data_IF_134332301444
#
_entry.id   IF_134332301444
#
_cell.length_a   1.000
_cell.length_b   1.000
_cell.length_c   1.000
_cell.angle_alpha   90.00
_cell.angle_beta   90.00
_cell.angle_gamma   90.00
#
_symmetry.space_group_name_H-M   'P 1'
#
loop_
_entity.id
_entity.type
_entity.pdbx_description
1 polymer ?
#
# COMPACT_ATOMS: atom_id res chain seq x y z
N UNK A 1 -3.76 -5.87 -20.83
CA UNK A 1 -3.50 -6.59 -18.99
C UNK A 1 -3.87 -5.15 -17.99
N UNK A 2 -4.11 -5.48 -17.13
CA UNK A 2 -3.92 -4.85 -16.49
C UNK A 2 -2.68 -4.05 -15.77
N UNK A 3 -2.55 -2.43 -15.95
CA UNK A 3 -1.11 -2.02 -15.39
C UNK A 3 -0.67 -2.57 -13.85
N UNK A 4 0.31 -2.71 -13.50
CA UNK A 4 0.95 -3.06 -12.78
C UNK A 4 0.63 -1.57 -11.16
N UNK A 5 0.26 -1.52 -10.43
CA UNK A 5 0.55 -0.69 -9.25
C UNK A 5 1.79 -0.82 -8.68
N UNK A 6 2.37 0.28 -8.30
CA UNK A 6 4.00 0.50 -7.88
C UNK A 6 3.56 0.69 -6.40
N UNK A 7 4.70 0.56 -5.45
CA UNK A 7 4.96 1.28 -4.22
C UNK A 7 6.22 1.67 -4.29
N UNK A 8 6.36 3.02 -3.16
CA UNK A 8 7.74 3.44 -3.10
C UNK A 8 7.91 3.65 -1.52
N UNK A 9 8.72 3.81 -0.98
CA UNK A 9 9.54 4.10 -0.12
C UNK A 9 10.24 4.64 0.81
N UNK A 10 9.99 5.86 1.38
CA UNK A 10 10.92 7.26 1.06
C UNK A 10 11.93 7.62 1.85
N UNK A 11 11.84 6.72 2.92
CA UNK A 11 12.67 6.42 3.72
C UNK A 11 13.53 7.46 4.17
N UNK A 12 14.62 7.73 3.90
CA UNK A 12 15.58 8.90 3.93
C UNK A 12 16.29 9.64 2.54
N UNK A 13 15.65 8.92 1.65
CA UNK A 13 16.13 9.41 0.37
C UNK A 13 15.71 11.17 0.58
N UNK A 14 16.81 11.57 -0.55
CA UNK A 14 16.79 13.33 -1.10
C UNK A 14 15.49 13.17 -1.62
N UNK A 15 14.93 14.23 -2.77
CA UNK A 15 14.05 14.57 -3.83
C UNK A 15 14.52 14.15 -4.77
N UNK A 16 15.34 14.08 -5.27
CA UNK A 16 16.37 13.32 -6.78
C UNK A 16 16.33 12.28 -6.56
N UNK A 17 16.70 11.60 -5.47
CA UNK A 17 16.90 9.88 -5.35
C UNK A 17 15.16 9.37 -5.66
N UNK A 18 14.38 9.77 -5.05
CA UNK A 18 12.86 9.61 -4.89
C UNK A 18 12.42 10.01 -6.47
N UNK A 19 12.55 10.74 -6.91
CA UNK A 19 11.96 11.02 -8.26
C UNK A 19 12.91 10.14 -8.67
N UNK A 20 14.23 9.81 -9.06
CA UNK A 20 14.60 8.57 -9.63
C UNK A 20 14.37 7.54 -9.54
N UNK A 21 13.50 7.01 -8.27
CA UNK A 21 12.68 5.92 -8.59
C UNK A 21 11.69 6.09 -8.80
N UNK A 22 10.87 7.04 -9.36
CA UNK A 22 9.39 7.12 -9.88
C UNK A 22 9.93 6.84 -10.83
N UNK A 23 10.65 7.94 -11.94
CA UNK A 23 10.67 8.09 -13.03
C UNK A 23 11.20 6.68 -13.78
N UNK A 24 12.15 5.65 -12.84
CA UNK A 24 12.20 4.33 -13.52
C UNK A 24 10.95 3.84 -13.83
N UNK A 25 9.95 4.06 -13.85
CA UNK A 25 8.36 3.68 -14.57
C UNK A 25 7.75 5.38 -14.78
N UNK A 26 6.95 5.56 -16.05
CA UNK A 26 5.97 6.56 -15.95
C UNK A 26 5.28 6.66 -14.63
N UNK A 27 5.78 7.19 -13.33
CA UNK A 27 4.42 7.26 -12.31
C UNK A 27 3.87 8.59 -12.63
N UNK A 28 2.35 8.99 -12.95
CA UNK A 28 2.00 9.92 -12.86
C UNK A 28 1.23 10.47 -11.62
N UNK A 29 1.27 9.65 -10.57
CA UNK A 29 0.27 9.63 -9.48
C UNK A 29 0.83 9.05 -8.41
N UNK A 30 1.25 9.71 -7.10
CA UNK A 30 1.60 9.11 -6.14
C UNK A 30 0.44 9.17 -4.93
N UNK A 31 0.02 7.78 -4.36
CA UNK A 31 -0.97 7.74 -3.62
C UNK A 31 -0.02 8.11 -2.32
N UNK A 32 0.12 8.75 -1.32
CA UNK A 32 0.55 8.83 0.13
C UNK A 32 -0.28 7.79 0.84
N UNK A 33 -0.19 6.69 2.02
CA UNK A 33 -0.54 5.77 2.24
C UNK A 33 -0.25 5.99 3.47
N UNK A 34 0.35 7.01 4.16
CA UNK A 34 0.83 7.56 5.83
C UNK A 34 -0.63 7.81 6.08
N UNK A 35 -0.92 6.93 7.34
CA UNK A 35 -1.88 8.07 8.47
C UNK A 35 -1.81 9.01 9.08
N UNK A 36 -0.36 9.80 9.19
CA UNK A 36 -0.20 11.01 9.28
C UNK A 36 0.94 11.17 8.46
N UNK A 37 1.14 12.11 7.29
CA UNK A 37 1.77 12.04 6.31
C UNK A 37 3.07 13.42 6.90
N UNK A 38 3.40 13.12 8.22
CA UNK A 38 4.55 13.85 8.56
C UNK A 38 5.80 13.59 7.96
N UNK A 39 6.86 13.73 8.19
CA UNK A 39 8.03 13.69 8.01
C UNK A 39 8.88 14.50 8.99
N UNK A 40 10.07 13.73 9.18
CA UNK A 40 11.59 14.64 9.73
C UNK A 40 11.76 15.21 8.69
N UNK A 41 12.28 14.65 7.20
CA UNK A 41 12.58 15.07 6.21
C UNK A 41 11.90 15.77 5.19
N UNK A 42 11.73 17.20 5.32
CA UNK A 42 11.22 18.52 4.68
C UNK A 42 9.99 18.30 3.58
N UNK A 43 10.72 17.49 3.01
CA UNK A 43 10.56 17.45 1.08
C UNK A 43 9.42 16.33 1.14
N UNK A 44 9.28 15.33 2.36
CA UNK A 44 8.24 14.04 2.43
C UNK A 44 7.41 14.69 3.67
N UNK A 45 7.18 15.81 3.84
CA UNK A 45 5.99 16.51 4.57
C UNK A 45 4.87 16.91 3.93
N UNK A 46 3.32 16.39 4.06
CA UNK A 46 2.32 16.17 2.97
C UNK A 46 1.94 17.91 2.19
N UNK A 47 2.59 19.33 2.78
CA UNK A 47 2.36 20.08 2.31
C UNK A 47 3.55 20.44 1.36
N UNK A 48 4.50 19.69 1.25
CA UNK A 48 5.85 20.04 0.80
C UNK A 48 5.66 19.03 -0.60
N UNK A 49 5.08 17.81 -0.36
CA UNK A 49 4.54 16.86 -1.70
C UNK A 49 3.66 17.59 -2.17
N UNK A 50 2.55 18.29 -2.04
CA UNK A 50 1.27 18.49 -2.33
C UNK A 50 2.27 19.68 -3.50
N UNK A 51 3.33 20.16 -3.21
CA UNK A 51 3.66 21.48 -3.91
C UNK A 51 5.08 20.87 -4.68
N UNK A 52 6.05 20.11 -4.66
CA UNK A 52 6.94 19.85 -5.40
C UNK A 52 6.53 18.76 -6.57
N UNK A 53 5.93 17.58 -5.99
CA UNK A 53 5.69 16.58 -7.11
C UNK A 53 4.62 16.56 -8.10
N UNK A 54 3.62 17.92 -8.30
CA UNK A 54 3.30 18.39 -9.11
C UNK A 54 3.61 19.34 -10.19
N UNK A 55 4.95 19.89 -9.63
CA UNK A 55 5.86 20.90 -9.97
C UNK A 55 6.87 19.63 -11.22
N UNK A 56 6.93 18.69 -11.05
CA UNK A 56 7.81 17.83 -11.71
C UNK A 56 6.94 16.33 -12.74
N UNK A 57 5.36 16.89 -13.20
CA UNK A 57 4.39 16.24 -13.25
C UNK A 57 4.11 15.09 -12.80
N UNK A 58 4.06 14.72 -11.43
CA UNK A 58 3.64 13.76 -11.35
C UNK A 58 2.32 14.08 -9.87
N UNK A 59 1.42 13.85 -9.58
CA UNK A 59 0.37 14.30 -9.39
C UNK A 59 0.26 13.66 -7.67
N UNK A 60 0.05 14.93 -6.86
CA UNK A 60 -0.11 14.10 -5.48
C UNK A 60 -1.28 13.48 -4.49
N UNK A 61 -1.42 12.80 -3.89
CA UNK A 61 -2.80 12.52 -3.57
C UNK A 61 -2.49 12.04 -2.03
N UNK A 62 -3.45 12.22 -1.34
CA UNK A 62 -2.83 11.35 0.81
C UNK A 62 -4.17 10.61 0.57
N UNK A 63 -4.36 9.50 1.29
CA UNK A 63 -5.39 8.56 1.30
C UNK A 63 -5.32 7.59 2.70
N UNK A 64 -5.85 8.43 3.71
CA UNK A 64 -5.51 7.85 5.36
C UNK A 64 -6.17 6.72 5.27
N UNK A 65 -6.95 6.14 4.32
CA UNK A 65 -7.56 4.90 4.31
C UNK A 65 -7.27 3.82 4.47
N UNK A 66 -5.97 3.76 3.38
CA UNK A 66 -4.88 2.38 3.30
C UNK A 66 -4.30 3.08 4.45
N UNK A 67 -4.01 3.97 4.98
CA UNK A 67 -2.66 4.16 6.31
C UNK A 67 -2.75 3.14 7.65
N UNK A 68 -1.67 2.93 7.88
CA UNK A 68 -1.20 2.23 8.83
C UNK A 68 -1.18 2.55 9.85
N UNK A 69 -0.94 1.92 11.63
CA UNK A 69 -1.08 2.42 12.83
C UNK A 69 -2.36 2.83 12.84
N UNK A 70 -3.50 1.43 12.95
CA UNK A 70 -4.47 1.25 13.24
C UNK A 70 -4.61 1.10 14.92
N UNK A 71 -5.44 1.79 15.24
CA UNK A 71 -6.42 1.38 16.64
C UNK A 71 -6.69 -0.54 17.47
N UNK A 72 -7.06 -0.92 17.77
CA UNK A 72 -6.90 -1.99 18.41
C UNK A 72 -8.30 -2.03 17.93
N UNK A 73 -8.82 -3.48 17.25
CA UNK A 73 -10.11 -3.60 16.85
C UNK A 73 -11.10 -3.83 18.10
N UNK A 74 -12.34 -3.64 17.81
CA UNK A 74 -13.50 -3.30 18.76
C UNK A 74 -13.68 -4.36 19.03
N UNK A 75 -14.22 -4.68 20.33
CA UNK A 75 -14.33 -5.90 21.23
C UNK A 75 -14.83 -6.57 20.62
N UNK A 76 -14.85 -8.51 20.95
CA UNK A 76 -15.95 -9.60 19.60
C UNK A 76 -15.02 -9.24 18.51
N UNK A 77 -14.56 -8.35 17.82
CA UNK A 77 -13.86 -8.85 16.60
C UNK A 77 -12.90 -9.86 16.60
N UNK A 78 -13.14 -10.60 15.39
CA UNK A 78 -12.21 -11.66 15.05
C UNK A 78 -10.57 -11.60 15.46
N UNK A 79 -10.49 -12.41 16.41
CA UNK A 79 -9.15 -12.50 17.36
C UNK A 79 -7.85 -12.66 15.59
N UNK A 80 -6.54 -12.01 15.76
CA UNK A 80 -5.56 -12.52 15.35
C UNK A 80 -5.19 -13.89 15.08
N UNK A 81 -4.28 -14.42 14.18
CA UNK A 81 -4.32 -15.31 13.76
C UNK A 81 -3.34 -16.13 14.67
N UNK A 82 -3.03 -17.08 15.78
CA UNK A 82 -2.33 -16.87 16.59
C UNK A 82 -0.66 -17.72 16.01
N UNK A 83 -0.54 -18.13 14.82
CA UNK A 83 0.79 -18.09 14.84
C UNK A 83 1.24 -16.66 13.82
N UNK A 84 0.66 -15.82 14.08
CA UNK A 84 0.41 -14.82 12.66
C UNK A 84 1.02 -13.39 13.22
N UNK A 85 0.34 -12.77 13.06
CA UNK A 85 1.65 -11.08 13.28
C UNK A 85 1.56 -10.97 14.65
N UNK A 86 2.82 -11.09 14.84
CA UNK A 86 3.18 -10.62 16.29
C UNK A 86 3.39 -9.16 17.00
N UNK A 87 3.14 -8.26 16.13
CA UNK A 87 3.47 -7.06 16.52
C UNK A 87 1.75 -6.50 16.54
N UNK A 88 1.34 -5.64 17.16
CA UNK A 88 0.08 -4.91 17.42
C UNK A 88 -0.88 -4.55 16.68
N UNK A 89 0.85 -3.46 15.88
CA UNK A 89 0.18 -2.45 15.00
C UNK A 89 -0.03 -3.52 13.68
N UNK A 90 0.59 -4.61 13.40
CA UNK A 90 0.53 -5.12 11.69
C UNK A 90 -1.25 -5.91 11.91
N UNK A 91 -1.07 -7.05 13.33
CA UNK A 91 -2.56 -7.30 13.54
C UNK A 91 -3.74 -6.58 13.78
N UNK A 92 -3.74 -5.35 14.12
CA UNK A 92 -4.78 -4.42 13.97
C UNK A 92 -4.69 -3.89 12.93
N UNK A 93 -3.97 -4.05 11.97
CA UNK A 93 -4.09 -3.44 10.69
C UNK A 93 -4.30 -4.74 9.34
N UNK A 94 -4.16 -5.72 9.75
CA UNK A 94 -4.93 -6.86 9.41
C UNK A 94 -6.41 -6.63 9.65
N UNK A 95 -6.75 -6.70 11.07
CA UNK A 95 -8.24 -6.04 11.04
C UNK A 95 -8.87 -5.05 10.16
N UNK A 96 -8.24 -4.03 10.19
CA UNK A 96 -8.57 -2.77 9.26
C UNK A 96 -8.69 -3.15 7.78
N UNK A 97 -8.00 -4.31 7.31
CA UNK A 97 -8.03 -4.44 6.42
C UNK A 97 -9.38 -5.08 5.31
N UNK A 98 -10.34 -5.34 6.60
CA UNK A 98 -11.59 -6.19 6.43
C UNK A 98 -12.61 -4.76 6.47
N UNK A 99 -12.67 -3.70 6.99
CA UNK A 99 -13.16 -2.49 7.17
C UNK A 99 -13.37 -2.34 5.64
N UNK A 100 -15.16 -1.80 5.52
CA UNK A 100 -16.07 -0.92 4.19
C UNK A 100 -14.65 0.18 3.82
N UNK A 101 -13.88 1.08 4.46
CA UNK A 101 -13.59 1.84 3.91
C UNK A 101 -11.52 1.70 3.12
N UNK A 102 -11.10 0.69 3.43
CA UNK A 102 -10.70 -0.23 3.33
C UNK A 102 -10.57 -0.76 2.13
N UNK A 103 -11.53 -1.56 2.07
CA UNK A 103 -12.39 -2.37 0.62
C UNK A 103 -12.98 -0.97 -0.27
N UNK A 104 -12.96 0.05 -0.03
CA UNK A 104 -13.44 1.27 -1.32
C UNK A 104 -12.10 1.33 -1.48
N UNK A 105 -11.42 2.19 -0.59
CA UNK A 105 -9.71 2.67 -1.08
C UNK A 105 -9.43 1.80 -2.07
N UNK A 106 -9.43 0.13 -1.86
CA UNK A 106 -8.77 -0.35 -2.70
C UNK A 106 -9.60 -0.51 -3.99
N UNK A 107 -10.91 -0.72 -3.93
CA UNK A 107 -11.68 -0.69 -5.42
C UNK A 107 -11.51 0.73 -6.29
N UNK A 108 -11.55 2.02 -5.61
CA UNK A 108 -10.59 3.31 -6.16
C UNK A 108 -9.59 2.89 -6.38
N UNK A 109 -8.51 2.37 -5.91
CA UNK A 109 -7.12 2.08 -6.08
C UNK A 109 -7.26 1.15 -7.53
N UNK A 110 -7.94 0.52 -7.94
CA UNK A 110 -7.69 -0.42 -8.77
C UNK A 110 -8.48 -0.21 -9.87
N UNK A 111 -9.47 0.88 -9.58
CA UNK A 111 -10.08 1.30 -10.69
C UNK A 111 -8.98 2.76 -11.39
N UNK A 112 -8.55 3.63 -10.80
CA UNK A 112 -7.80 4.60 -10.99
C UNK A 112 -6.28 3.77 -11.91
N UNK A 113 -5.63 2.02 -11.36
CA UNK A 113 -4.72 1.46 -11.58
C UNK A 113 -4.73 1.58 -13.24
N UNK A 114 -5.99 1.14 -14.02
CA UNK A 114 -6.36 0.89 -14.93
C UNK A 114 -6.09 1.85 -16.09
N UNK A 115 -5.96 3.52 -15.65
CA UNK A 115 -6.17 4.82 -16.38
C UNK A 115 -4.90 5.06 -16.38
N UNK A 116 -4.47 5.23 -15.14
CA UNK A 116 -2.64 5.88 -14.27
C UNK A 116 -1.88 4.75 -14.10
N UNK A 117 -0.85 5.49 -14.37
CA UNK A 117 0.13 4.74 -13.77
C UNK A 117 0.58 5.47 -11.95
N UNK A 118 0.36 4.27 -10.98
CA UNK A 118 0.80 5.06 -9.81
C UNK A 118 1.46 3.85 -8.76
N UNK A 119 1.83 4.94 -7.86
CA UNK A 119 2.79 4.43 -6.72
C UNK A 119 1.94 4.99 -5.67
N UNK A 120 1.94 3.71 -4.56
CA UNK A 120 1.86 3.59 -3.18
C UNK A 120 2.63 4.27 -2.34
N UNK A 121 3.04 5.11 -1.59
CA UNK A 121 4.08 5.49 -0.79
C UNK A 121 4.08 5.72 0.44
N UNK A 122 4.88 5.24 1.34
CA UNK A 122 4.74 5.08 2.83
C UNK A 122 6.52 5.87 3.05
N UNK A 123 6.86 5.59 4.84
CA UNK A 123 7.87 5.94 5.23
C UNK A 123 8.84 5.04 4.73
N UNK A 124 8.19 3.86 5.51
CA UNK A 124 9.50 2.96 5.73
C UNK A 124 10.47 2.78 3.89
N UNK A 125 11.51 2.41 3.85
CA UNK A 125 12.02 2.06 2.76
C UNK A 125 12.57 0.61 1.87
N UNK A 126 11.93 -0.10 2.89
CA UNK A 126 11.63 -1.53 2.73
C UNK A 126 10.17 -1.88 2.83
N UNK A 127 9.99 -2.50 1.93
CA UNK A 127 8.42 -3.08 1.62
C UNK A 127 8.02 -3.85 2.88
N UNK A 128 8.64 -5.10 3.15
CA UNK A 128 8.08 -6.16 4.27
C UNK A 128 8.46 -5.77 5.41
N UNK A 129 8.62 -4.34 5.97
CA UNK A 129 8.48 -4.31 7.03
C UNK A 129 6.85 -2.88 7.35
N UNK A 130 6.74 -2.49 6.49
CA UNK A 130 5.70 -1.64 6.40
C UNK A 130 3.76 -2.27 6.20
N UNK A 131 2.93 -1.71 6.35
CA UNK A 131 1.44 -1.83 6.26
C UNK A 131 1.57 -1.96 4.60
N UNK A 132 2.15 -1.34 3.66
CA UNK A 132 2.20 -1.51 2.39
C UNK A 132 2.58 -2.59 2.22
N UNK A 133 2.88 -3.52 2.64
CA UNK A 133 3.48 -5.25 2.11
C UNK A 133 1.89 -5.37 2.35
N UNK A 134 0.96 -5.38 3.17
CA UNK A 134 -0.07 -5.78 3.34
C UNK A 134 -1.67 -5.52 2.73
N UNK A 135 -1.57 -4.00 2.04
CA UNK A 135 -1.79 -3.78 0.64
C UNK A 135 -1.26 -4.43 -0.47
N UNK A 136 -0.45 -5.11 -0.64
CA UNK A 136 0.50 -5.54 -1.84
C UNK A 136 0.08 -6.99 -1.73
N UNK A 137 -0.02 -7.78 -0.52
CA UNK A 137 -0.53 -9.00 -0.48
C UNK A 137 -2.87 -9.04 -1.08
N UNK A 138 -2.92 -8.02 -0.55
CA UNK A 138 -4.42 -8.01 -1.14
C UNK A 138 -4.31 -8.24 -2.14
N UNK A 139 -3.86 -6.83 -2.70
CA UNK A 139 -3.65 -6.82 -4.25
C UNK A 139 -3.61 -8.05 -5.05
N UNK A 140 -2.74 -8.87 -4.77
CA UNK A 140 -2.09 -9.76 -5.16
C UNK A 140 -2.90 -11.16 -5.41
N UNK A 141 -3.67 -11.25 -3.73
CA UNK A 141 -4.50 -11.97 -3.41
C UNK A 141 -6.00 -11.86 -4.91
N UNK A 142 -6.24 -10.63 -5.06
CA UNK A 142 -7.35 -10.21 -6.13
C UNK A 142 -7.03 -10.13 -7.66
N UNK A 143 -5.75 -10.82 -7.91
CA UNK A 143 -5.18 -11.08 -9.01
C UNK A 143 -4.26 -9.87 -9.80
N UNK A 144 -4.32 -8.57 -8.99
CA UNK A 144 -3.40 -7.45 -9.49
C UNK A 144 -2.12 -7.84 -9.28
N UNK A 145 -1.21 -6.98 -10.23
CA UNK A 145 0.11 -7.03 -10.28
C UNK A 145 0.54 -6.05 -9.46
N UNK A 146 1.48 -6.02 -8.17
CA UNK A 146 2.16 -5.20 -7.75
C UNK A 146 3.79 -5.31 -8.32
N UNK A 147 4.27 -4.25 -8.07
CA UNK A 147 5.72 -4.03 -7.98
C UNK A 147 6.42 -2.66 -7.33
N UNK A 148 7.66 -3.36 -6.45
CA UNK A 148 8.19 -2.65 -5.73
C UNK A 148 9.25 -1.74 -5.86
N UNK A 149 8.91 -0.25 -5.94
CA UNK A 149 10.23 0.52 -6.58
C UNK A 149 11.06 0.80 -5.52
N UNK A 150 12.38 0.45 -6.20
CA UNK A 150 13.81 -0.25 -4.94
C UNK A 150 14.83 0.23 -6.07
N UNK A 151 16.18 0.39 -5.39
CA UNK A 151 17.25 -0.15 -6.29
C UNK A 151 17.16 -1.12 -6.82
N UNK A 152 16.51 -1.98 -6.40
CA UNK A 152 15.73 -3.23 -7.22
C UNK A 152 14.85 -3.65 -7.33
N UNK A 153 14.18 -3.61 -8.58
CA UNK A 153 12.54 -3.94 -8.66
C UNK A 153 12.07 -5.29 -7.75
N UNK A 154 11.54 -5.52 -7.53
CA UNK A 154 10.65 -6.58 -7.16
C UNK A 154 9.50 -6.80 -6.97
N UNK A 155 9.01 -7.79 -8.05
CA UNK A 155 7.13 -8.49 -8.29
C UNK A 155 6.80 -8.57 -6.90
N UNK A 156 5.98 -8.66 -6.22
CA UNK A 156 5.53 -8.98 -5.11
C UNK A 156 4.85 -10.17 -5.20
N UNK A 157 4.37 -10.51 -6.17
CA UNK A 157 3.84 -12.42 -6.15
C UNK A 157 4.81 -13.47 -6.49
N UNK A 158 6.10 -12.54 -6.47
CA UNK A 158 7.11 -13.92 -6.46
C UNK A 158 8.08 -13.87 -5.01
N UNK A 159 7.47 -12.54 -4.36
CA UNK A 159 8.02 -13.09 -2.99
C UNK A 159 7.30 -12.76 -1.61
N UNK A 160 5.84 -13.16 -2.18
CA UNK A 160 4.77 -13.00 -1.15
C UNK A 160 4.76 -14.46 -0.58
N UNK A 161 5.46 -15.63 -0.76
CA UNK A 161 5.68 -16.64 -0.19
C UNK A 161 4.70 -17.49 1.10
N UNK A 162 5.58 -17.56 1.86
CA UNK A 162 4.35 -17.77 3.24
C UNK A 162 3.66 -16.46 4.04
N UNK A 163 4.07 -15.79 3.79
CA UNK A 163 3.38 -14.12 4.22
C UNK A 163 1.98 -14.74 4.45
N UNK A 164 1.21 -14.73 3.07
CA UNK A 164 0.27 -14.90 3.48
C UNK A 164 -0.31 -16.05 4.77
N UNK A 165 0.57 -17.06 5.43
CA UNK A 165 -0.24 -17.70 6.57
C UNK A 165 -0.54 -16.87 7.70
N UNK A 166 1.17 -15.72 7.09
CA UNK A 166 0.46 -14.90 8.85
C UNK A 166 -1.11 -14.19 8.79
N UNK A 167 -1.82 -14.44 8.22
CA UNK A 167 -3.23 -14.14 8.25
C UNK A 167 -4.01 -14.88 8.71
N UNK A 168 -5.03 -14.71 9.27
CA UNK A 168 -5.79 -15.27 10.02
C UNK A 168 -6.75 -15.87 8.65
N UNK A 169 -7.30 -17.02 8.56
CA UNK A 169 -8.03 -17.64 7.23
C UNK A 169 -9.51 -17.06 6.74
N UNK A 170 -10.23 -16.61 7.82
CA UNK A 170 -11.29 -15.12 7.19
C UNK A 170 -10.73 -14.04 6.74
N UNK A 171 -9.66 -13.51 6.87
CA UNK A 171 -9.11 -12.71 5.99
C UNK A 171 -9.20 -12.47 4.75
N UNK A 172 -8.34 -13.89 4.38
CA UNK A 172 -7.47 -14.13 3.26
C UNK A 172 -9.21 -14.50 2.29
N UNK A 173 -10.23 -15.26 2.78
CA UNK A 173 -11.39 -15.62 2.85
C UNK A 173 -11.95 -14.34 2.40
N UNK A 174 -12.58 -13.16 3.13
CA UNK A 174 -13.08 -11.85 3.10
C UNK A 174 -12.31 -11.03 1.62
N UNK A 175 -10.60 -11.33 1.38
CA UNK A 175 -10.49 -10.45 0.67
C UNK A 175 -10.37 -11.33 -0.85
N UNK A 176 -10.64 -12.66 -1.02
CA UNK A 176 -10.73 -13.68 -2.08
C UNK A 176 -12.51 -13.14 -2.46
N UNK A 177 -13.93 -12.95 -1.58
CA UNK A 177 -14.90 -12.97 -1.85
C UNK A 177 -14.68 -11.14 -2.49
N UNK A 178 -14.14 -9.92 -2.22
CA UNK A 178 -13.66 -9.06 -2.83
C UNK A 178 -13.51 -9.19 -4.02
N UNK A 179 -12.36 -9.83 -4.61
CA UNK A 179 -11.97 -10.50 -5.65
C UNK A 179 -13.12 -10.63 -7.11
N UNK A 180 -14.22 -10.84 -7.22
CA UNK A 180 -15.28 -11.32 -7.59
C UNK A 180 -16.08 -10.19 -8.38
N UNK A 181 -15.60 -8.94 -8.33
CA UNK A 181 -15.90 -7.87 -8.88
C UNK A 181 -15.19 -7.62 -10.01
N UNK A 182 -14.98 -7.80 -10.62
CA UNK A 182 -14.25 -8.10 -12.32
C UNK A 182 -14.98 -9.03 -13.04
N UNK A 183 -16.16 -9.47 -12.78
CA UNK A 183 -17.47 -10.26 -14.01
C UNK A 183 -18.58 -9.26 -13.92
N UNK A 184 -18.35 -7.94 -14.24
CA UNK A 184 -19.37 -7.27 -15.16
C UNK A 184 -18.82 -6.23 -15.84
#
# INVERSE_FOLDING_TARGET
MPAAIHTVGHSTLSREAFLALLASVPIELVWDVRSHPGSHWEWFRRAELERWLPATGVCYRWVPELGGWRGAPPAGALPAHPDGWSSPSFANYEWHTRSDEFARAVAELARVSRTASLALMCAEGVWWRCHRSMIADHLVLRGLEVVHLQPRRTVHREVVGERLLRYHPETLAHWRELGSLNAT
#
